data_IF_771368941421
#
_entry.id   IF_771368941421
#
_cell.length_a   1.000
_cell.length_b   1.000
_cell.length_c   1.000
_cell.angle_alpha   90.00
_cell.angle_beta   90.00
_cell.angle_gamma   90.00
#
_symmetry.space_group_name_H-M   'P 1'
#
loop_
_entity.id
_entity.type
_entity.pdbx_description
1 polymer ?
#
# COMPACT_ATOMS: atom_id res chain seq x y z
N UNK A 1 -21.85 27.21 -9.45
CA UNK A 1 -21.13 26.90 -8.60
C UNK A 1 -19.65 26.46 -8.82
N UNK A 2 -18.82 27.76 -8.79
CA UNK A 2 -17.20 27.45 -8.66
C UNK A 2 -16.94 26.13 -8.23
N UNK A 3 -16.32 25.00 -9.23
CA UNK A 3 -15.84 23.58 -8.90
C UNK A 3 -14.61 24.29 -8.28
N UNK A 4 -14.88 23.40 -6.46
CA UNK A 4 -13.45 23.85 -5.81
C UNK A 4 -12.08 22.82 -6.34
N UNK A 5 -11.25 23.31 -7.08
CA UNK A 5 -10.17 22.83 -6.94
C UNK A 5 -9.90 21.75 -6.16
N UNK A 6 -9.30 20.62 -6.86
CA UNK A 6 -8.28 19.69 -5.48
C UNK A 6 -7.27 20.88 -5.32
N UNK A 7 -6.93 20.27 -3.73
CA UNK A 7 -5.92 20.83 -3.21
C UNK A 7 -4.62 20.57 -3.81
N UNK A 8 -3.63 21.34 -3.99
CA UNK A 8 -2.61 20.79 -4.92
C UNK A 8 -1.46 19.60 -4.63
N UNK A 9 -1.65 19.53 -2.81
CA UNK A 9 -0.87 18.74 -1.87
C UNK A 9 -2.06 17.00 -2.17
N UNK A 10 -2.92 17.23 -2.31
CA UNK A 10 -3.93 15.94 -2.94
C UNK A 10 -3.47 15.19 -4.12
N UNK A 11 -3.16 16.38 -4.54
CA UNK A 11 -3.48 16.21 -6.08
C UNK A 11 -2.12 14.99 -6.70
N UNK A 12 -0.69 16.17 -5.69
CA UNK A 12 0.44 15.67 -5.55
C UNK A 12 0.70 14.07 -5.47
N UNK A 13 0.08 14.24 -4.17
CA UNK A 13 -0.15 12.98 -3.18
C UNK A 13 -0.52 11.71 -4.21
N UNK A 14 -1.71 11.65 -4.37
CA UNK A 14 -1.98 10.71 -5.29
C UNK A 14 -1.63 10.44 -6.49
N UNK A 15 -0.36 11.24 -7.46
CA UNK A 15 -0.07 11.43 -8.39
C UNK A 15 1.07 9.81 -7.88
N UNK A 16 2.02 10.70 -7.43
CA UNK A 16 3.03 9.75 -6.41
C UNK A 16 2.39 8.37 -6.13
N UNK A 17 1.43 8.49 -5.95
CA UNK A 17 1.04 7.12 -5.27
C UNK A 17 0.51 6.28 -6.60
N UNK A 18 0.19 6.81 -6.92
CA UNK A 18 -0.37 6.05 -8.71
C UNK A 18 1.12 5.61 -9.18
N UNK A 19 1.92 6.19 -9.42
CA UNK A 19 3.12 5.78 -10.22
C UNK A 19 3.82 4.52 -9.25
N UNK A 20 3.78 4.75 -7.76
CA UNK A 20 4.24 3.80 -7.19
C UNK A 20 2.96 2.44 -7.24
N UNK A 21 2.05 2.55 -7.26
CA UNK A 21 1.30 1.52 -7.26
C UNK A 21 0.95 1.10 -8.79
N UNK A 22 1.48 1.68 -9.74
CA UNK A 22 1.46 0.80 -11.28
C UNK A 22 3.13 0.38 -11.03
N UNK A 23 4.36 0.37 -10.39
CA UNK A 23 5.46 0.17 -10.46
C UNK A 23 5.30 -1.22 -9.69
N UNK A 24 4.24 -1.40 -8.82
CA UNK A 24 3.75 -2.28 -7.86
C UNK A 24 3.36 -3.39 -8.40
N UNK A 25 2.58 -3.11 -9.29
CA UNK A 25 1.35 -4.05 -9.92
C UNK A 25 2.45 -4.67 -11.07
N UNK A 26 2.87 -4.16 -11.77
CA UNK A 26 4.02 -4.34 -12.95
C UNK A 26 4.75 -5.42 -12.02
N UNK A 27 5.81 -5.27 -10.80
CA UNK A 27 6.35 -6.03 -10.18
C UNK A 27 5.68 -7.03 -9.56
N UNK A 28 4.58 -7.27 -9.51
CA UNK A 28 3.77 -8.21 -8.60
C UNK A 28 3.44 -9.31 -9.84
N UNK A 29 3.27 -8.86 -11.03
CA UNK A 29 2.79 -9.46 -12.91
C UNK A 29 4.24 -10.24 -12.95
N UNK A 30 5.22 -9.53 -12.87
CA UNK A 30 6.72 -10.12 -13.28
C UNK A 30 6.68 -10.89 -12.24
N UNK A 31 6.81 -11.35 -10.94
CA UNK A 31 7.12 -12.09 -10.25
C UNK A 31 5.91 -13.70 -10.15
N UNK A 32 4.82 -13.08 -10.61
CA UNK A 32 3.87 -14.11 -11.17
C UNK A 32 3.88 -15.08 -12.10
N UNK A 33 4.67 -14.36 -13.20
CA UNK A 33 5.14 -14.94 -15.04
C UNK A 33 6.93 -16.02 -14.46
N UNK A 34 6.99 -15.52 -13.43
CA UNK A 34 8.79 -15.55 -13.22
C UNK A 34 8.93 -16.98 -11.77
N UNK A 35 7.34 -17.25 -11.27
CA UNK A 35 7.53 -17.29 -10.08
C UNK A 35 8.07 -18.61 -9.61
N UNK A 36 8.11 -19.82 -10.82
CA UNK A 36 8.74 -21.04 -10.74
C UNK A 36 10.40 -21.15 -10.97
N UNK A 37 10.84 -20.48 -11.62
CA UNK A 37 12.23 -19.82 -11.79
C UNK A 37 12.55 -19.22 -10.34
N UNK A 38 11.84 -18.25 -10.05
CA UNK A 38 12.32 -17.32 -8.68
C UNK A 38 12.21 -18.66 -7.26
N UNK A 39 11.33 -19.22 -7.67
CA UNK A 39 11.12 -19.89 -6.26
C UNK A 39 12.20 -20.91 -6.71
N UNK A 40 12.37 -21.40 -7.26
CA UNK A 40 13.88 -22.28 -7.60
C UNK A 40 15.18 -21.78 -6.85
N UNK A 41 15.52 -20.45 -7.76
CA UNK A 41 16.51 -19.85 -6.89
C UNK A 41 17.11 -19.83 -5.49
N UNK A 42 15.58 -19.25 -4.99
CA UNK A 42 15.04 -19.00 -3.71
C UNK A 42 15.44 -20.45 -2.66
N UNK A 43 14.89 -21.63 -3.28
CA UNK A 43 15.41 -22.85 -2.36
C UNK A 43 16.88 -22.94 -2.78
N UNK A 44 17.23 -22.81 -3.92
CA UNK A 44 18.76 -22.75 -3.81
C UNK A 44 20.01 -22.18 -3.05
N UNK A 45 18.93 -21.03 -2.90
CA UNK A 45 19.84 -19.74 -2.19
C UNK A 45 19.70 -20.04 -0.79
N UNK A 46 18.25 -20.58 -0.33
CA UNK A 46 18.11 -21.46 1.28
C UNK A 46 19.22 -22.49 1.59
N UNK A 47 19.27 -23.24 0.73
CA UNK A 47 20.23 -24.18 0.77
C UNK A 47 21.80 -23.44 1.01
N UNK A 48 22.15 -22.80 0.29
CA UNK A 48 23.34 -22.20 0.36
C UNK A 48 23.45 -21.50 1.54
N UNK A 49 22.24 -20.58 2.32
CA UNK A 49 22.46 -20.38 3.56
C UNK A 49 22.27 -21.03 4.87
N UNK A 50 21.78 -22.19 4.59
CA UNK A 50 21.80 -23.40 5.78
C UNK A 50 23.27 -23.82 5.59
N UNK A 51 23.82 -23.77 4.82
CA UNK A 51 25.29 -24.45 4.94
C UNK A 51 26.26 -23.34 5.37
N UNK A 52 25.79 -22.16 5.39
CA UNK A 52 26.87 -20.43 6.03
C UNK A 52 26.46 -20.68 7.60
N UNK A 53 25.52 -21.25 7.83
CA UNK A 53 25.41 -21.35 9.64
C UNK A 53 24.67 -19.97 9.98
N UNK A 54 24.55 -19.08 8.96
CA UNK A 54 23.70 -17.66 9.68
C UNK A 54 22.29 -17.74 9.95
N UNK A 55 22.10 -18.01 10.92
CA UNK A 55 20.35 -18.27 11.49
C UNK A 55 19.81 -16.46 11.25
N UNK A 56 20.47 -15.62 11.10
CA UNK A 56 19.19 -14.66 10.36
C UNK A 56 19.04 -14.75 9.13
N UNK A 57 20.19 -14.33 8.21
CA UNK A 57 19.66 -14.85 6.86
C UNK A 57 18.98 -15.65 6.54
N UNK A 58 18.96 -16.98 6.86
CA UNK A 58 18.30 -18.25 7.10
C UNK A 58 16.53 -17.92 7.58
N UNK A 59 16.11 -17.23 8.19
CA UNK A 59 14.88 -16.64 8.91
C UNK A 59 14.82 -15.92 7.67
N UNK A 60 15.23 -14.96 7.17
CA UNK A 60 15.13 -13.77 5.93
C UNK A 60 14.56 -14.75 5.13
N UNK A 61 15.51 -16.13 4.59
CA UNK A 61 14.76 -17.03 3.20
C UNK A 61 13.72 -17.79 3.37
N UNK A 62 13.69 -18.37 4.23
CA UNK A 62 12.52 -18.66 5.41
C UNK A 62 11.31 -18.17 4.63
N UNK A 63 11.32 -16.84 5.24
CA UNK A 63 10.23 -15.93 5.21
C UNK A 63 9.96 -15.65 3.51
N UNK A 64 10.74 -15.83 3.01
CA UNK A 64 10.63 -15.00 1.39
C UNK A 64 10.09 -16.53 0.64
N UNK A 65 10.27 -17.27 0.87
CA UNK A 65 10.23 -18.04 0.31
C UNK A 65 8.71 -19.10 1.08
N UNK A 66 8.21 -18.64 1.79
CA UNK A 66 6.73 -18.98 2.19
C UNK A 66 6.20 -17.50 1.39
N UNK A 67 6.50 -16.58 1.40
CA UNK A 67 5.33 -15.41 0.83
C UNK A 67 5.75 -15.56 -0.66
N UNK A 68 6.28 -16.33 -1.44
CA UNK A 68 6.67 -16.93 -2.59
C UNK A 68 5.88 -17.60 -3.29
N UNK A 69 4.31 -17.63 -2.32
CA UNK A 69 3.65 -18.71 -2.32
C UNK A 69 2.27 -17.80 -3.81
N UNK A 70 1.63 -18.95 -5.14
CA UNK A 70 0.66 -18.34 -5.60
C UNK A 70 -0.50 -17.74 -5.17
N UNK A 71 -0.88 -18.27 -3.86
CA UNK A 71 -2.01 -17.29 -2.82
C UNK A 71 -0.98 -16.04 -2.58
N UNK A 72 -0.31 -15.95 -2.18
CA UNK A 72 0.10 -14.45 -1.53
C UNK A 72 0.30 -13.24 -2.53
N UNK A 73 0.74 -13.92 -3.72
CA UNK A 73 0.87 -12.88 -4.48
C UNK A 73 -0.53 -12.71 -5.41
N UNK A 74 -1.28 -13.37 -5.51
CA UNK A 74 -2.87 -13.10 -5.91
C UNK A 74 -3.30 -12.12 -5.04
N UNK A 75 -3.60 -12.22 -3.62
CA UNK A 75 -4.08 -11.87 -2.83
C UNK A 75 -3.34 -10.00 -2.29
N UNK A 76 -2.47 -10.34 -2.99
CA UNK A 76 -1.43 -8.52 -3.20
C UNK A 76 -2.12 -8.02 -4.30
N UNK A 77 -2.29 -8.82 -5.41
CA UNK A 77 -2.54 -8.22 -6.98
C UNK A 77 -4.05 -7.59 -6.53
N UNK A 78 -5.28 -8.35 -6.44
CA UNK A 78 -6.35 -7.90 -5.39
C UNK A 78 -6.66 -6.65 -4.61
N UNK A 79 -5.57 -6.70 -3.85
CA UNK A 79 -5.53 -5.06 -2.66
C UNK A 79 -4.83 -4.34 -3.75
N UNK A 80 -4.12 -4.63 -4.51
CA UNK A 80 -2.86 -2.94 -5.37
C UNK A 80 -4.30 -3.05 -6.38
N UNK A 81 -5.00 -3.56 -6.78
CA UNK A 81 -6.19 -2.85 -7.87
C UNK A 81 -6.79 -2.12 -7.01
N UNK A 82 -7.59 -2.60 -5.77
CA UNK A 82 -8.84 -1.49 -5.11
C UNK A 82 -8.20 -0.57 -5.04
N UNK A 83 -6.60 -0.67 -4.35
CA UNK A 83 -5.87 0.62 -3.61
C UNK A 83 -5.79 1.51 -5.02
N UNK A 84 -5.62 1.06 -6.54
CA UNK A 84 -5.66 1.77 -7.26
C UNK A 84 -6.88 2.36 -8.13
N UNK A 85 -7.82 1.75 -8.39
CA UNK A 85 -9.19 1.93 -8.88
C UNK A 85 -9.89 3.12 -7.30
N UNK A 86 -9.34 3.01 -5.94
CA UNK A 86 -9.57 4.06 -5.09
C UNK A 86 -9.34 5.05 -5.22
N UNK A 87 -7.16 5.06 -5.79
CA UNK A 87 -7.07 6.14 -6.02
C UNK A 87 -7.71 7.34 -7.07
N UNK A 88 -8.06 6.49 -8.56
CA UNK A 88 -9.00 7.26 -9.31
C UNK A 88 -10.05 7.76 -8.59
N UNK A 89 -11.02 7.08 -7.91
CA UNK A 89 -11.76 7.58 -7.26
C UNK A 89 -11.93 9.27 -6.54
N UNK A 90 -10.89 8.98 -5.84
CA UNK A 90 -10.44 10.27 -5.06
C UNK A 90 -9.86 11.25 -6.06
N UNK A 91 -9.40 11.48 -6.89
CA UNK A 91 -9.14 12.02 -8.04
C UNK A 91 -10.65 12.63 -8.64
N UNK A 92 -11.20 11.88 -8.35
CA UNK A 92 -12.68 12.13 -9.30
C UNK A 92 -13.37 12.97 -8.12
N UNK A 93 -12.92 13.45 -7.04
CA UNK A 93 -13.74 13.85 -5.90
C UNK A 93 -14.59 13.05 -5.65
N UNK A 94 -14.62 11.53 -5.68
CA UNK A 94 -15.75 10.50 -4.85
C UNK A 94 -15.21 10.54 -3.64
N UNK A 95 -16.55 10.61 -2.69
CA UNK A 95 -16.34 10.40 -0.91
C UNK A 95 -15.59 8.68 -0.78
N UNK A 96 -16.64 7.46 -1.60
CA UNK A 96 -16.42 6.74 -1.71
C UNK A 96 -14.62 6.64 -1.80
N UNK A 97 -13.85 6.91 -2.67
CA UNK A 97 -12.62 6.79 -3.46
C UNK A 97 -11.93 6.86 -1.99
N UNK A 98 -12.05 7.96 -0.88
CA UNK A 98 -11.71 8.13 0.61
C UNK A 98 -11.67 7.13 1.06
N UNK A 99 -12.93 6.45 1.73
CA UNK A 99 -13.43 5.41 2.77
C UNK A 99 -12.47 4.28 1.99
N UNK A 100 -12.70 3.60 0.67
CA UNK A 100 -12.12 2.52 0.33
C UNK A 100 -10.88 2.06 0.17
N UNK A 101 -10.08 3.69 -0.14
CA UNK A 101 -8.63 3.59 -0.15
C UNK A 101 -8.23 3.11 1.27
N UNK A 102 -8.79 4.08 2.35
CA UNK A 102 -8.16 4.39 4.32
C UNK A 102 -8.46 2.57 4.52
N UNK A 103 -9.74 1.55 3.74
CA UNK A 103 -9.98 0.22 4.73
C UNK A 103 -9.06 -0.73 3.67
N UNK A 104 -8.86 -0.29 2.38
CA UNK A 104 -7.94 -1.35 1.48
C UNK A 104 -6.41 -1.31 2.05
N UNK A 105 -6.08 0.22 2.28
CA UNK A 105 -4.82 0.45 3.31
C UNK A 105 -4.74 -0.75 4.52
N UNK A 106 -5.91 -0.46 5.31
CA UNK A 106 -5.60 -1.11 6.65
C UNK A 106 -5.82 -2.89 6.67
N UNK A 107 -6.88 -3.09 5.66
CA UNK A 107 -6.93 -4.64 5.40
C UNK A 107 -5.93 -5.68 4.92
N UNK A 108 -5.15 -4.62 3.79
CA UNK A 108 -3.77 -5.02 3.45
C UNK A 108 -2.79 -5.03 4.59
N UNK A 109 -2.56 -3.74 5.70
CA UNK A 109 -1.11 -4.01 6.90
C UNK A 109 -2.08 -5.07 7.79
N UNK A 110 -3.20 -5.04 7.83
CA UNK A 110 -3.15 -6.69 8.87
C UNK A 110 -3.06 -7.73 7.85
N UNK A 111 -3.45 -8.03 7.03
CA UNK A 111 -2.86 -9.10 6.18
C UNK A 111 -1.70 -9.46 6.18
N UNK A 112 -0.78 -8.32 5.85
CA UNK A 112 0.63 -7.94 5.91
C UNK A 112 1.87 -8.79 7.70
N UNK A 113 0.62 -8.47 8.20
CA UNK A 113 0.75 -8.96 9.99
C UNK A 113 0.85 -10.39 10.34
N UNK A 114 -0.28 -10.96 9.63
CA UNK A 114 -0.51 -12.15 9.66
C UNK A 114 0.08 -12.68 9.09
N UNK A 115 0.38 -12.52 8.39
CA UNK A 115 1.12 -13.94 6.98
C UNK A 115 2.79 -13.59 7.34
N UNK A 116 3.42 -12.48 7.64
CA UNK A 116 4.63 -12.21 7.74
C UNK A 116 4.93 -11.96 9.19
N UNK A 117 4.05 -12.39 10.00
CA UNK A 117 4.50 -12.51 11.68
C UNK A 117 4.40 -11.27 12.38
N UNK A 118 4.58 -11.30 13.63
CA UNK A 118 5.16 -9.78 14.31
C UNK A 118 5.94 -10.09 14.79
N UNK A 119 7.01 -8.83 14.15
CA UNK A 119 8.37 -8.72 13.86
C UNK A 119 8.92 -7.00 14.30
N UNK A 120 9.69 -6.76 14.69
CA UNK A 120 9.73 -5.39 14.77
C UNK A 120 10.39 -4.46 13.49
N UNK A 121 11.02 -5.60 12.07
CA UNK A 121 11.17 -5.38 10.88
C UNK A 121 9.80 -5.14 10.52
N UNK A 122 9.17 -5.64 10.51
CA UNK A 122 7.87 -5.64 9.66
C UNK A 122 6.89 -4.78 10.49
N UNK A 123 6.85 -4.39 11.32
CA UNK A 123 6.63 -3.02 12.19
C UNK A 123 6.61 -1.85 11.44
N UNK A 124 8.05 -1.65 11.40
CA UNK A 124 8.80 -0.42 10.91
C UNK A 124 8.40 -0.56 9.48
N UNK A 125 8.44 -1.63 8.73
CA UNK A 125 7.73 -1.41 7.32
C UNK A 125 6.95 -1.07 7.18
N UNK A 126 5.90 -1.74 7.90
CA UNK A 126 4.55 -1.07 7.68
C UNK A 126 4.49 0.70 8.37
N UNK A 127 4.79 0.90 9.35
CA UNK A 127 5.15 2.34 9.21
C UNK A 127 5.45 3.26 8.23
N UNK A 128 6.42 2.69 7.48
CA UNK A 128 7.10 3.31 6.50
C UNK A 128 6.16 3.67 4.87
N UNK A 129 5.30 2.52 4.88
CA UNK A 129 4.47 2.04 3.63
C UNK A 129 3.07 3.28 3.54
N UNK A 130 3.10 3.33 5.38
CA UNK A 130 1.58 4.24 6.02
C UNK A 130 1.73 5.55 5.81
N UNK A 131 3.30 5.70 5.72
CA UNK A 131 3.32 7.43 5.75
C UNK A 131 2.59 8.27 4.59
N UNK A 132 2.83 7.53 3.35
CA UNK A 132 1.96 8.63 2.17
C UNK A 132 0.82 8.20 2.58
N UNK A 133 0.21 7.14 2.87
CA UNK A 133 -1.47 7.38 2.53
C UNK A 133 -2.06 8.19 3.79
N UNK A 134 -1.23 8.09 4.69
CA UNK A 134 -1.48 8.89 6.14
C UNK A 134 -1.48 10.71 5.69
N UNK A 135 -0.27 10.82 4.95
CA UNK A 135 0.00 12.15 4.62
C UNK A 135 -1.40 12.48 3.83
N UNK A 136 -2.00 11.54 2.56
CA UNK A 136 -3.04 11.81 1.78
C UNK A 136 -4.18 12.01 2.72
N UNK A 137 -4.30 11.32 3.74
CA UNK A 137 -5.24 11.52 4.53
C UNK A 137 -5.92 12.75 5.60
N UNK A 138 -4.36 13.21 5.32
CA UNK A 138 -4.27 14.37 6.49
C UNK A 138 -4.57 15.38 5.75
N UNK A 139 -4.09 15.78 4.43
CA UNK A 139 -4.57 16.57 3.64
C UNK A 139 -5.91 16.37 2.66
N UNK A 140 -6.96 15.37 2.81
CA UNK A 140 -8.06 15.15 2.99
C UNK A 140 -8.79 15.70 4.06
N UNK A 141 -8.01 15.45 5.51
CA UNK A 141 -8.81 15.93 6.58
C UNK A 141 -9.13 17.50 6.58
N UNK A 142 -7.71 17.96 5.82
CA UNK A 142 -7.58 19.55 5.81
C UNK A 142 -8.36 20.32 4.92
N UNK A 143 -8.58 19.52 3.42
CA UNK A 143 -9.72 20.14 2.81
C UNK A 143 -11.00 19.07 2.66
N UNK A 144 -11.57 18.60 3.86
CA UNK A 144 -12.58 17.68 3.46
C UNK A 144 -13.72 18.49 3.01
N UNK A 145 -14.22 19.84 2.76
CA UNK A 145 -15.19 20.12 1.84
C UNK A 145 -15.34 20.20 0.48
N UNK A 146 -14.14 19.73 0.08
CA UNK A 146 -14.23 19.39 -1.47
C UNK A 146 -14.40 18.06 -1.83
N UNK A 147 -14.38 17.06 -0.61
CA UNK A 147 -15.19 15.71 -0.93
C UNK A 147 -16.77 15.63 -0.68
N UNK A 148 -17.41 17.09 0.29
CA UNK A 148 -18.63 17.29 0.67
C UNK A 148 -18.72 16.67 2.50
N UNK A 149 -17.43 16.63 3.14
CA UNK A 149 -17.71 16.23 4.34
C UNK A 149 -17.90 17.45 5.16
N UNK A 150 -18.15 18.82 4.46
CA UNK A 150 -18.39 19.93 5.25
C UNK A 150 -19.56 20.21 6.11
N UNK A 151 -19.54 20.15 7.49
CA UNK A 151 -20.56 21.44 8.32
C UNK A 151 -20.26 22.66 8.09
N UNK A 152 -21.19 23.25 8.21
CA UNK A 152 -21.22 24.80 7.41
C UNK A 152 -20.62 25.48 8.47
N UNK A 153 -20.50 24.50 9.55
CA UNK A 153 -19.87 26.06 10.58
C UNK A 153 -18.28 25.35 10.69
N UNK A 154 -17.41 24.52 11.02
CA UNK A 154 -15.92 24.46 10.83
C UNK A 154 -15.65 25.40 9.63
N UNK A 155 -15.71 25.41 8.85
CA UNK A 155 -15.16 25.55 7.22
C UNK A 155 -14.57 27.53 8.06
N UNK A 156 -14.91 28.22 8.37
CA UNK A 156 -14.49 29.66 9.09
C UNK A 156 -13.39 29.67 9.58
N UNK A 157 -13.43 28.60 10.47
CA UNK A 157 -12.41 28.64 11.22
C UNK A 157 -10.45 28.33 10.56
N UNK A 158 -10.66 27.51 9.72
CA UNK A 158 -9.24 28.01 8.64
C UNK A 158 -8.72 28.63 7.92
N UNK A 159 -9.63 29.52 7.71
CA UNK A 159 -9.80 31.04 6.84
C UNK A 159 -9.44 32.03 7.53
N UNK A 160 -9.62 32.27 9.16
CA UNK A 160 -9.02 33.43 10.21
C UNK A 160 -7.65 32.92 10.68
#
# INVERSE_FOLDING_TARGET
MKEKKLGGGILTCSIIYIILSVGGIYSLIDNLLHLEEKRQVLIEGQKAVAQSGSTFFKSAADTALAQATTLNFSISLVFSIIIFISLILILFKKKVGVYSCFIAILLRSIYSVIVGGFSILSLIGLLMSLILPGLLGLFIYKRRSIFGFANPDEDQAIDA
#
